data_IF_815328288315
#
_entry.id   IF_815328288315
#
_cell.length_a   1.000
_cell.length_b   1.000
_cell.length_c   1.000
_cell.angle_alpha   90.00
_cell.angle_beta   90.00
_cell.angle_gamma   90.00
#
_symmetry.space_group_name_H-M   'P 1'
#
loop_
_entity.id
_entity.type
_entity.pdbx_description
1 polymer ?
#
# COMPACT_ATOMS: atom_id res chain seq x y z
N UNK A 1 47.08 15.44 21.36
CA UNK A 1 46.53 14.77 20.17
C UNK A 1 45.31 14.65 20.23
N UNK A 2 44.50 15.49 19.10
CA UNK A 2 43.54 16.00 19.05
C UNK A 2 42.53 14.45 18.31
N UNK A 3 41.90 13.10 18.67
CA UNK A 3 41.57 12.47 18.18
C UNK A 3 40.43 13.28 17.43
N UNK A 4 40.32 12.99 15.88
CA UNK A 4 38.89 13.43 15.48
C UNK A 4 38.31 11.37 15.09
N UNK A 5 37.51 11.84 15.71
CA UNK A 5 36.53 10.60 15.89
C UNK A 5 35.44 11.50 14.82
N UNK A 6 35.78 11.02 13.52
CA UNK A 6 34.96 10.82 12.43
C UNK A 6 33.54 10.30 12.89
N UNK A 7 32.24 11.13 13.02
CA UNK A 7 31.15 10.57 12.98
C UNK A 7 30.92 10.23 11.33
N UNK A 8 30.96 8.49 11.88
CA UNK A 8 29.82 8.07 10.98
C UNK A 8 28.93 8.86 11.07
N UNK A 9 27.97 9.56 9.93
CA UNK A 9 27.08 10.06 9.62
C UNK A 9 25.91 9.02 8.70
N UNK A 10 25.79 7.81 9.45
CA UNK A 10 25.04 7.16 8.84
C UNK A 10 23.70 7.75 8.48
N UNK A 11 23.44 7.68 7.07
CA UNK A 11 22.21 8.59 6.31
C UNK A 11 20.79 8.15 6.90
N UNK A 12 20.02 9.03 7.53
CA UNK A 12 18.85 9.37 8.35
C UNK A 12 18.14 8.71 7.14
N UNK A 13 17.53 7.55 7.44
CA UNK A 13 16.65 6.83 6.73
C UNK A 13 15.27 7.74 6.30
N UNK A 14 15.42 7.99 4.74
CA UNK A 14 14.02 9.06 4.31
C UNK A 14 13.28 7.85 4.27
N UNK A 15 11.80 8.53 5.29
CA UNK A 15 10.49 7.83 4.90
C UNK A 15 10.10 8.30 3.73
N UNK A 16 9.26 7.52 3.49
CA UNK A 16 8.58 7.92 2.51
C UNK A 16 6.73 6.88 2.71
N UNK A 17 5.87 7.58 2.04
CA UNK A 17 4.54 6.56 1.92
C UNK A 17 4.36 6.26 0.72
N UNK A 18 3.74 5.31 0.71
CA UNK A 18 2.81 5.17 -0.71
C UNK A 18 1.30 4.90 -0.08
N UNK A 19 0.38 5.67 -0.85
CA UNK A 19 -0.89 5.80 -0.94
C UNK A 19 -1.21 5.26 -2.46
N UNK A 20 -2.50 4.22 -2.02
CA UNK A 20 -3.51 3.67 -3.25
C UNK A 20 -3.95 4.64 -3.81
N UNK A 21 -4.34 5.75 -3.12
CA UNK A 21 -6.16 6.44 -3.17
C UNK A 21 -7.18 5.42 -3.11
N UNK A 22 -8.27 5.56 -3.20
CA UNK A 22 -9.19 4.54 -3.58
C UNK A 22 -9.13 3.85 -4.99
N UNK A 23 -8.83 2.22 -4.10
CA UNK A 23 -9.26 1.71 -5.38
C UNK A 23 -9.95 0.30 -4.84
N UNK A 24 -10.26 -0.57 -6.69
CA UNK A 24 -10.76 -1.81 -6.09
C UNK A 24 -9.76 -2.76 -5.43
N UNK A 25 -10.31 -3.79 -4.45
CA UNK A 25 -9.65 -4.51 -3.01
C UNK A 25 -9.21 -5.94 -4.33
N UNK A 26 -9.46 -6.24 -5.47
CA UNK A 26 -9.07 -6.79 -6.41
C UNK A 26 -8.11 -6.57 -7.13
N UNK A 27 -7.32 -4.87 -7.06
CA UNK A 27 -6.19 -4.25 -8.01
C UNK A 27 -5.56 -3.51 -6.97
N UNK A 28 -5.70 -4.09 -5.53
CA UNK A 28 -4.84 -2.73 -4.48
C UNK A 28 -3.04 -3.28 -4.89
N UNK A 29 -2.85 -5.07 -5.11
CA UNK A 29 -2.01 -5.54 -4.74
C UNK A 29 -0.46 -5.14 -5.70
N UNK A 30 -1.05 -4.95 -7.12
CA UNK A 30 -0.49 -4.12 -8.74
C UNK A 30 -0.48 -3.04 -8.65
N UNK A 31 -1.40 -2.02 -7.53
CA UNK A 31 -1.39 -0.97 -7.67
C UNK A 31 -0.06 -1.04 -6.70
N UNK A 32 0.28 -1.34 -5.57
CA UNK A 32 1.35 -1.19 -4.52
C UNK A 32 2.93 -1.33 -4.70
N UNK A 33 2.48 -2.85 -5.62
CA UNK A 33 4.09 -2.93 -6.46
C UNK A 33 4.23 -1.61 -7.31
N UNK A 34 3.66 -1.86 -8.01
CA UNK A 34 3.67 -0.38 -9.39
C UNK A 34 4.35 0.73 -8.89
N UNK A 35 3.58 1.17 -7.63
CA UNK A 35 3.92 2.98 -7.24
C UNK A 35 5.48 2.07 -6.52
N UNK A 36 5.57 1.32 -5.08
CA UNK A 36 6.68 0.97 -4.73
C UNK A 36 7.89 0.90 -5.87
N UNK A 37 7.83 0.37 -6.77
CA UNK A 37 9.11 0.04 -7.68
C UNK A 37 8.71 1.45 -8.31
N UNK A 38 8.16 2.19 -8.86
CA UNK A 38 8.10 3.96 -8.91
C UNK A 38 8.55 5.13 -8.34
N UNK A 39 8.32 4.69 -7.21
CA UNK A 39 9.26 5.63 -5.89
C UNK A 39 10.72 5.22 -5.95
N UNK A 40 10.73 3.69 -6.03
CA UNK A 40 12.39 3.21 -5.91
C UNK A 40 13.54 3.30 -6.39
N UNK A 41 12.79 3.74 -7.88
CA UNK A 41 13.72 3.23 -9.21
C UNK A 41 14.80 3.88 -8.95
N UNK A 42 15.14 5.38 -8.80
CA UNK A 42 16.14 5.74 -8.65
C UNK A 42 17.40 5.40 -8.17
N UNK A 43 17.20 4.46 -6.81
CA UNK A 43 17.74 3.84 -5.56
C UNK A 43 18.30 2.83 -6.50
N UNK A 44 17.37 2.40 -7.05
CA UNK A 44 17.79 0.72 -7.97
C UNK A 44 18.55 0.87 -9.32
N UNK A 45 18.56 2.37 -9.61
CA UNK A 45 19.37 2.45 -11.02
C UNK A 45 21.16 2.70 -9.90
N UNK A 46 21.14 3.42 -8.57
CA UNK A 46 22.40 3.89 -8.20
C UNK A 46 22.87 2.51 -7.69
N UNK A 47 22.37 1.06 -7.69
CA UNK A 47 22.54 0.57 -6.97
C UNK A 47 22.43 0.12 -5.68
N UNK A 48 21.86 1.43 -4.82
CA UNK A 48 21.61 1.20 -3.53
C UNK A 48 20.34 0.63 -3.14
N UNK A 49 19.80 0.00 -3.56
CA UNK A 49 18.61 -1.24 -4.22
C UNK A 49 18.84 -2.03 -5.03
N UNK A 50 18.71 -3.25 -4.55
CA UNK A 50 17.92 -3.89 -5.86
C UNK A 50 17.07 -4.82 -6.26
N UNK A 51 16.96 -4.72 -7.31
CA UNK A 51 14.89 -5.35 -7.48
C UNK A 51 14.77 -6.33 -7.00
N UNK A 52 15.21 -7.10 -6.72
CA UNK A 52 14.79 -8.29 -5.61
C UNK A 52 14.12 -8.02 -4.43
N UNK A 53 15.35 -7.37 -3.81
CA UNK A 53 14.81 -6.59 -2.44
C UNK A 53 13.58 -5.71 -2.32
N UNK A 54 13.11 -4.66 -3.84
CA UNK A 54 12.02 -4.28 -3.86
C UNK A 54 10.66 -5.30 -4.38
N UNK A 55 10.79 -6.27 -5.05
CA UNK A 55 10.00 -7.54 -4.72
C UNK A 55 9.49 -8.11 -3.60
N UNK A 56 10.37 -8.10 -3.02
CA UNK A 56 10.12 -9.00 -1.48
C UNK A 56 9.70 -8.08 -1.07
N UNK A 57 9.96 -6.79 -0.60
CA UNK A 57 9.21 -5.93 -0.06
C UNK A 57 8.04 -5.77 -0.44
N UNK A 58 7.46 -5.51 -1.50
CA UNK A 58 6.14 -5.29 -2.09
C UNK A 58 5.55 -6.49 -2.11
N UNK A 59 5.82 -8.02 -1.81
CA UNK A 59 5.95 -9.37 -1.73
C UNK A 59 4.84 -9.54 0.38
N UNK A 60 5.75 -8.54 0.80
CA UNK A 60 5.91 -8.78 2.26
C UNK A 60 4.35 -8.21 2.40
N UNK A 61 4.29 -6.96 2.31
CA UNK A 61 3.43 -6.08 2.21
C UNK A 61 1.84 -6.74 1.74
N UNK A 62 2.23 -7.04 0.71
CA UNK A 62 1.07 -7.47 0.05
C UNK A 62 0.63 -9.01 1.04
N UNK A 63 0.82 -9.47 1.16
CA UNK A 63 0.84 -11.05 1.83
C UNK A 63 0.10 -10.40 3.50
N UNK A 64 0.63 -9.33 4.12
CA UNK A 64 -0.11 -9.03 5.17
C UNK A 64 -1.25 -8.48 5.24
N UNK A 65 -1.68 -7.66 3.90
CA UNK A 65 -2.70 -6.77 3.40
C UNK A 65 -3.53 -7.76 3.17
N UNK A 66 -3.29 -9.46 2.46
CA UNK A 66 -4.20 -9.70 1.87
C UNK A 66 -5.23 -10.67 3.02
N UNK A 67 -3.99 -10.76 4.32
CA UNK A 67 -4.98 -11.52 5.62
C UNK A 67 -5.96 -10.31 6.54
N UNK A 68 -5.57 -9.28 6.02
CA UNK A 68 -6.22 -8.23 6.82
C UNK A 68 -7.55 -8.11 5.73
N UNK A 69 -7.52 -7.81 4.54
CA UNK A 69 -8.67 -7.49 3.73
C UNK A 69 -9.33 -8.49 3.55
N UNK A 70 -9.01 -9.48 2.65
CA UNK A 70 -9.52 -10.60 2.19
C UNK A 70 -10.06 -11.39 3.61
N UNK A 71 -8.97 -12.27 4.27
CA UNK A 71 -9.26 -13.16 5.63
C UNK A 71 -9.86 -12.15 6.35
N UNK A 72 -9.78 -11.23 7.30
CA UNK A 72 -10.07 -10.44 8.57
C UNK A 72 -11.44 -9.53 8.21
N UNK A 73 -11.38 -9.19 6.66
CA UNK A 73 -12.52 -8.07 6.72
C UNK A 73 -13.10 -8.68 6.00
N UNK A 74 -13.33 -9.97 5.19
CA UNK A 74 -13.95 -10.50 4.07
C UNK A 74 -14.41 -9.82 3.11
N UNK A 75 -13.71 -8.91 2.41
CA UNK A 75 -13.62 -8.14 1.28
C UNK A 75 -13.74 -9.10 0.07
N UNK A 76 -14.28 -8.59 -1.05
CA UNK A 76 -14.88 -8.98 -2.58
C UNK A 76 -14.13 -8.48 -3.03
N UNK A 77 -13.78 -9.10 -3.97
CA UNK A 77 -13.12 -8.80 -5.34
C UNK A 77 -13.17 -6.90 -5.66
N UNK A 78 -14.85 -6.83 -5.44
CA UNK A 78 -15.45 -5.74 -5.85
C UNK A 78 -15.45 -4.64 -5.17
N UNK A 79 -15.31 -4.68 -3.99
CA UNK A 79 -15.15 -3.29 -2.78
C UNK A 79 -13.87 -2.77 -2.55
N UNK A 80 -13.89 -1.28 -2.34
CA UNK A 80 -12.82 -0.37 -2.79
C UNK A 80 -12.40 -0.52 -1.22
N UNK A 81 -10.57 -0.48 -1.04
CA UNK A 81 -9.84 0.26 -0.69
C UNK A 81 -8.89 1.59 -0.36
N UNK A 82 -8.38 2.23 0.57
CA UNK A 82 -7.72 3.15 0.74
C UNK A 82 -6.33 2.54 1.73
N UNK A 83 -5.38 2.19 1.34
CA UNK A 83 -4.03 1.63 1.74
C UNK A 83 -2.88 3.09 1.66
N UNK A 84 -2.30 3.20 3.14
CA UNK A 84 -1.35 4.32 3.21
C UNK A 84 -0.52 3.35 4.59
N UNK A 85 1.03 3.31 3.26
CA UNK A 85 2.08 2.50 4.18
C UNK A 85 3.01 3.07 4.17
N UNK A 86 3.76 3.73 4.95
CA UNK A 86 5.12 3.99 5.36
C UNK A 86 6.81 3.65 4.98
N UNK A 87 7.24 3.16 4.91
CA UNK A 87 9.15 3.11 4.54
C UNK A 87 9.96 3.92 4.76
N UNK A 88 11.20 2.86 5.09
CA UNK A 88 12.44 3.58 4.99
C UNK A 88 13.12 2.99 4.34
N UNK A 89 14.31 3.38 3.71
CA UNK A 89 15.36 2.68 3.60
C UNK A 89 16.67 2.29 4.47
N UNK A 90 17.12 1.48 4.58
CA UNK A 90 18.44 0.95 5.48
C UNK A 90 19.42 -0.09 4.77
N UNK A 91 20.55 0.10 4.98
CA UNK A 91 21.37 -0.98 4.36
C UNK A 91 21.06 -1.60 3.16
N UNK A 92 20.67 -1.17 1.79
CA UNK A 92 19.69 -1.58 0.93
C UNK A 92 19.06 -2.19 1.16
N UNK A 93 17.87 -2.04 1.85
CA UNK A 93 16.91 -3.08 2.26
C UNK A 93 15.30 -1.84 2.73
N UNK A 94 14.42 -2.27 1.93
CA UNK A 94 13.08 -1.29 2.28
C UNK A 94 12.58 -2.28 3.64
N UNK A 95 12.23 -1.09 4.53
CA UNK A 95 11.61 -1.94 5.88
C UNK A 95 10.66 -0.81 5.94
N UNK A 96 9.21 -1.47 6.24
CA UNK A 96 7.61 -0.80 6.74
C UNK A 96 7.61 -0.57 8.07
N UNK A 97 7.25 0.88 8.09
CA UNK A 97 6.38 1.17 9.42
C UNK A 97 5.23 0.48 9.53
N UNK A 98 5.10 -0.53 9.89
CA UNK A 98 3.37 -1.41 10.16
C UNK A 98 2.69 -0.19 11.19
N UNK A 99 3.20 0.29 12.08
CA UNK A 99 3.03 1.00 13.08
C UNK A 99 1.92 2.12 12.65
N UNK A 100 2.09 2.48 11.72
CA UNK A 100 1.66 3.84 11.03
C UNK A 100 0.84 3.42 9.84
N UNK A 101 0.60 1.94 9.53
CA UNK A 101 -0.47 1.25 8.38
C UNK A 101 -1.43 1.66 8.50
N UNK A 102 -2.40 1.69 7.58
CA UNK A 102 -3.45 2.71 7.81
C UNK A 102 -4.01 1.94 6.17
N UNK A 103 -5.24 1.02 6.76
CA UNK A 103 -6.47 0.71 5.44
C UNK A 103 -7.63 1.19 5.64
N UNK A 104 -8.53 1.71 5.13
CA UNK A 104 -9.51 1.73 5.07
C UNK A 104 -10.30 1.11 3.89
N UNK A 105 -11.79 1.07 4.20
CA UNK A 105 -12.41 -0.34 3.42
C UNK A 105 -14.04 0.41 3.44
N UNK A 106 -14.26 -0.02 1.99
CA UNK A 106 -15.38 0.15 1.70
C UNK A 106 -16.39 -0.59 1.12
N UNK A 107 -17.63 -1.83 1.55
CA UNK A 107 -18.39 -2.72 0.99
C UNK A 107 -19.24 -1.65 -0.29
N UNK A 108 -18.95 -2.61 -1.42
CA UNK A 108 -20.21 -2.25 -2.44
C UNK A 108 -21.26 -2.92 -2.23
N UNK A 109 -22.27 -2.13 -2.19
CA UNK A 109 -23.94 -2.21 -2.38
C UNK A 109 -24.31 -3.06 -3.75
N UNK A 110 -24.88 -4.05 -3.29
CA UNK A 110 -25.41 -5.05 -4.11
C UNK A 110 -25.94 -4.13 -5.74
N UNK A 111 -25.69 -4.60 -6.86
CA UNK A 111 -26.55 -3.85 -8.09
C UNK A 111 -28.01 -4.20 -7.86
N UNK A 112 -28.17 -5.39 -7.82
CA UNK A 112 -30.21 -6.13 -6.68
C UNK A 112 -30.45 -4.98 -5.95
N UNK A 113 -29.50 -4.32 -5.29
CA UNK A 113 -30.61 -3.80 -3.77
C UNK A 113 -30.54 -2.46 -4.36
N UNK A 114 -29.49 -2.02 -4.92
CA UNK A 114 -29.38 -0.46 -5.90
C UNK A 114 -30.94 -0.46 -7.02
N UNK A 115 -30.86 -1.49 -7.92
CA UNK A 115 -31.83 -1.81 -8.68
C UNK A 115 -33.18 -1.52 -7.84
N UNK A 116 -33.28 -2.60 -6.84
CA UNK A 116 -34.63 -2.91 -6.21
C UNK A 116 -35.26 -1.31 -5.36
N UNK A 117 -33.97 -0.42 -5.33
CA UNK A 117 -34.40 1.18 -4.33
C UNK A 117 -34.71 1.69 -5.34
N UNK A 118 -34.13 2.27 -6.78
CA UNK A 118 -34.19 2.47 -8.10
C UNK A 118 -35.74 2.67 -8.34
N UNK A 119 -36.37 1.37 -8.50
CA UNK A 119 -37.37 1.35 -9.20
C UNK A 119 -38.63 1.64 -8.11
N UNK A 120 -38.41 1.41 -7.00
CA UNK A 120 -39.24 2.16 -5.98
C UNK A 120 -39.31 3.52 -5.57
N UNK A 121 -38.25 4.23 -5.97
CA UNK A 121 -38.38 5.45 -6.32
C UNK A 121 -38.61 6.13 -7.53
N UNK A 122 -38.90 5.66 -8.39
CA UNK A 122 -39.08 5.92 -9.94
C UNK A 122 -40.76 5.84 -9.67
N UNK A 123 -41.66 4.65 -9.41
CA UNK A 123 -42.77 4.07 -9.42
C UNK A 123 -43.27 5.26 -8.35
N UNK A 124 -42.75 5.88 -7.05
CA UNK A 124 -43.19 6.70 -6.30
C UNK A 124 -43.23 7.96 -6.76
N UNK A 125 -42.58 8.44 -7.68
CA UNK A 125 -42.47 9.90 -8.22
C UNK A 125 -43.66 10.47 -9.87
N UNK A 126 -44.40 9.18 -9.86
CA UNK A 126 -45.13 8.98 -11.33
C UNK A 126 -46.38 8.69 -10.84
#
# INVERSE_FOLDING_TARGET
>A
MISQLGTNRGVEPVKTSITTGLIIAGAYADKLRKTLFAQVREYVKTGQLRQEEVARAAGELNSLLFRLIVEGLGLSKGDVVRIRAAYYISEGRIKWDLTNLQVEAFKRVSEEEVSRLLATLIQKSG
#
